data_IF_672000310252
#
_entry.id   IF_672000310252
#
_cell.length_a   1.000
_cell.length_b   1.000
_cell.length_c   1.000
_cell.angle_alpha   90.00
_cell.angle_beta   90.00
_cell.angle_gamma   90.00
#
_symmetry.space_group_name_H-M   'P 1'
#
loop_
_entity.id
_entity.type
_entity.pdbx_description
1 polymer ?
#
# COMPACT_ATOMS: atom_id res chain seq x y z
N UNK A 1 49.45 8.55 5.03
CA UNK A 1 48.67 8.68 3.48
C UNK A 1 48.03 7.51 3.15
N UNK A 2 48.74 6.10 3.04
CA UNK A 2 47.76 4.84 2.66
C UNK A 2 47.09 4.73 3.65
N UNK A 3 46.73 4.79 4.93
CA UNK A 3 46.02 4.15 6.26
C UNK A 3 44.44 5.27 5.71
N UNK A 4 44.66 6.24 5.36
CA UNK A 4 43.70 7.47 5.09
C UNK A 4 42.67 6.55 4.09
N UNK A 5 43.80 6.08 3.05
CA UNK A 5 42.69 6.10 1.58
C UNK A 5 42.35 4.83 2.27
N UNK A 6 42.64 3.59 2.45
CA UNK A 6 41.91 2.82 2.85
C UNK A 6 41.19 2.53 3.81
N UNK A 7 40.93 3.51 5.28
CA UNK A 7 39.48 3.81 5.55
C UNK A 7 38.51 4.41 4.81
N UNK A 8 38.92 5.23 4.16
CA UNK A 8 37.81 6.45 2.75
C UNK A 8 37.04 4.81 1.89
N UNK A 9 37.89 4.08 1.44
CA UNK A 9 37.34 3.29 0.44
C UNK A 9 37.17 2.20 1.13
N UNK A 10 37.16 1.84 2.49
CA UNK A 10 36.27 0.58 3.22
C UNK A 10 34.85 1.30 3.51
N UNK A 11 34.79 2.72 3.88
CA UNK A 11 33.62 3.42 4.17
C UNK A 11 32.99 3.59 3.13
N UNK A 12 33.29 4.11 2.06
CA UNK A 12 32.89 3.75 0.86
C UNK A 12 32.06 3.06 0.18
N UNK A 13 32.93 1.66 0.26
CA UNK A 13 32.25 0.73 0.21
C UNK A 13 30.99 -0.56 0.87
N UNK A 14 30.89 -0.24 2.44
CA UNK A 14 30.21 0.01 3.13
C UNK A 14 29.19 1.04 2.97
N UNK A 15 29.24 1.91 2.68
CA UNK A 15 28.02 3.45 1.88
C UNK A 15 27.04 2.67 0.88
N UNK A 16 28.12 2.12 -0.21
CA UNK A 16 27.51 1.77 -1.38
C UNK A 16 26.81 0.41 -1.42
N UNK A 17 27.21 -0.60 -0.15
CA UNK A 17 26.22 -1.80 0.36
C UNK A 17 25.18 -1.00 0.91
N UNK A 18 24.86 -0.30 1.52
CA UNK A 18 23.91 -0.20 2.84
C UNK A 18 22.98 0.93 1.53
N UNK A 19 23.49 1.53 0.58
CA UNK A 19 23.07 2.47 -0.24
C UNK A 19 22.10 1.55 -0.98
N UNK A 20 22.94 0.32 -1.65
CA UNK A 20 22.10 -0.56 -2.92
C UNK A 20 21.18 -1.29 -2.34
N UNK A 21 21.14 -1.91 -0.78
CA UNK A 21 19.99 -2.40 0.30
C UNK A 21 19.04 -1.18 0.16
N UNK A 22 19.00 -0.68 0.38
CA UNK A 22 18.15 0.78 0.76
C UNK A 22 17.27 0.85 -0.57
N UNK A 23 17.83 1.35 -1.34
CA UNK A 23 17.80 1.48 -3.09
C UNK A 23 16.87 0.30 -3.63
N UNK A 24 17.38 -0.90 -3.44
CA UNK A 24 16.66 -2.44 -4.24
C UNK A 24 15.52 -2.45 -2.98
N UNK A 25 15.20 -1.97 -1.88
CA UNK A 25 13.72 -2.75 -1.30
C UNK A 25 12.98 -1.45 -1.68
N UNK A 26 13.50 -0.15 -1.18
CA UNK A 26 12.32 1.08 -2.16
C UNK A 26 11.66 1.03 -3.02
N UNK A 27 12.86 1.35 -3.89
CA UNK A 27 12.52 0.94 -5.65
C UNK A 27 11.08 -0.32 -6.13
N UNK A 28 12.09 -1.54 -5.16
CA UNK A 28 10.86 -2.97 -5.48
C UNK A 28 9.80 -3.15 -4.96
N UNK A 29 9.84 -2.39 -3.93
CA UNK A 29 7.93 -1.79 -2.97
C UNK A 29 7.58 -0.64 -3.89
N UNK A 30 7.86 0.08 -4.27
CA UNK A 30 7.23 0.89 -5.12
C UNK A 30 6.66 0.36 -6.23
N UNK A 31 7.58 0.33 -6.85
CA UNK A 31 7.52 -0.75 -8.57
C UNK A 31 6.31 -1.35 -8.61
N UNK A 32 6.21 -2.15 -7.91
CA UNK A 32 4.91 -3.41 -7.73
C UNK A 32 4.00 -2.68 -7.81
N UNK A 33 3.23 -1.63 -7.45
CA UNK A 33 2.13 -0.80 -7.31
C UNK A 33 1.68 -0.09 -8.74
N UNK A 34 2.99 -0.32 -9.91
CA UNK A 34 1.95 -0.40 -11.35
C UNK A 34 1.44 -1.38 -11.55
N UNK A 35 1.34 -2.46 -11.02
CA UNK A 35 0.33 -3.27 -11.20
C UNK A 35 -1.18 -3.05 -11.34
N UNK A 36 -1.23 -1.97 -10.60
CA UNK A 36 -2.75 -0.70 -9.85
C UNK A 36 -3.26 -0.36 -11.22
N UNK A 37 -2.20 -0.36 -11.82
CA UNK A 37 -2.82 -0.21 -13.86
C UNK A 37 -3.96 -0.96 -14.22
N UNK A 38 -4.03 -2.25 -13.21
CA UNK A 38 -5.24 -3.43 -13.99
C UNK A 38 -6.12 -2.86 -12.92
N UNK A 39 -6.01 -1.85 -12.29
CA UNK A 39 -7.68 -1.12 -11.71
C UNK A 39 -7.98 0.01 -12.64
N UNK A 40 -6.65 0.69 -13.33
CA UNK A 40 -7.15 1.44 -14.43
C UNK A 40 -7.52 0.97 -15.98
N UNK A 41 -7.57 -0.11 -16.05
CA UNK A 41 -8.23 -0.53 -17.36
C UNK A 41 -9.67 -0.15 -17.09
N UNK A 42 -10.08 0.40 -18.01
CA UNK A 42 -11.34 0.86 -18.58
C UNK A 42 -12.38 -0.35 -18.26
N UNK A 43 -13.46 -0.58 -17.77
CA UNK A 43 -13.87 -1.33 -17.80
C UNK A 43 -14.68 -1.87 -18.94
N UNK A 44 -14.99 -2.90 -19.68
CA UNK A 44 -15.13 -3.39 -20.97
C UNK A 44 -16.75 -2.93 -21.07
N UNK A 45 -16.99 -2.70 -22.68
CA UNK A 45 -18.31 -2.41 -22.83
C UNK A 45 -19.04 -3.22 -22.52
N UNK A 46 -18.85 -4.99 -22.52
CA UNK A 46 -19.16 -5.98 -21.78
C UNK A 46 -20.02 -5.94 -20.42
N UNK A 47 -19.13 -5.47 -19.66
CA UNK A 47 -19.79 -5.43 -17.90
C UNK A 47 -20.66 -4.05 -18.10
N UNK A 48 -21.76 -4.67 -17.93
CA UNK A 48 -22.76 -3.55 -17.57
C UNK A 48 -22.25 -2.54 -16.23
N UNK A 49 -22.83 -1.30 -16.49
CA UNK A 49 -22.07 -0.79 -15.71
C UNK A 49 -22.82 -1.41 -13.80
N UNK A 50 -23.42 -1.69 -13.82
CA UNK A 50 -24.19 -3.28 -13.04
C UNK A 50 -22.58 -3.70 -12.11
N UNK A 51 -21.72 -4.17 -12.87
CA UNK A 51 -20.81 -4.88 -12.18
C UNK A 51 -19.20 -4.27 -11.89
N UNK A 52 -19.65 -2.84 -12.43
CA UNK A 52 -17.90 -2.02 -12.79
C UNK A 52 -17.61 -1.94 -11.15
N UNK A 53 -18.49 -1.73 -10.23
CA UNK A 53 -17.98 -1.40 -8.58
C UNK A 53 -17.53 -2.65 -7.83
N UNK A 54 -18.30 -3.79 -8.58
CA UNK A 54 -17.87 -5.52 -7.90
C UNK A 54 -16.11 -5.69 -8.67
N UNK A 55 -15.69 -5.24 -9.94
CA UNK A 55 -14.49 -5.67 -10.39
C UNK A 55 -13.57 -4.53 -9.95
N UNK A 56 -13.80 -3.41 -9.21
CA UNK A 56 -12.99 -2.23 -9.29
C UNK A 56 -12.68 -3.06 -7.51
N UNK A 57 -13.46 -3.17 -6.50
CA UNK A 57 -12.99 -3.62 -5.49
C UNK A 57 -12.11 -4.81 -5.41
N UNK A 58 -12.61 -5.87 -6.64
CA UNK A 58 -12.33 -7.05 -6.67
C UNK A 58 -10.64 -7.11 -6.68
N UNK A 59 -10.09 -6.60 -7.99
CA UNK A 59 -8.70 -5.47 -8.27
C UNK A 59 -8.20 -4.74 -7.37
N UNK A 60 -8.86 -3.91 -6.89
CA UNK A 60 -8.16 -3.02 -5.85
C UNK A 60 -7.46 -4.45 -4.79
N UNK A 61 -8.24 -5.61 -4.46
CA UNK A 61 -7.88 -6.60 -3.71
C UNK A 61 -6.57 -7.21 -3.69
N UNK A 62 -6.36 -7.71 -5.20
CA UNK A 62 -5.52 -8.65 -5.45
C UNK A 62 -4.75 -7.59 -5.60
N UNK A 63 -4.83 -5.95 -6.34
CA UNK A 63 -3.56 -5.25 -6.18
C UNK A 63 -2.94 -5.44 -4.92
N UNK A 64 -3.68 -5.20 -3.96
CA UNK A 64 -3.23 -5.01 -2.43
C UNK A 64 -2.36 -6.15 -2.00
N UNK A 65 -3.22 -7.32 -2.33
CA UNK A 65 -2.99 -8.75 -1.60
C UNK A 65 -1.15 -8.88 -2.05
N UNK A 66 -1.06 -8.92 -3.88
CA UNK A 66 0.14 -8.98 -4.38
C UNK A 66 0.90 -8.04 -4.05
N UNK A 67 0.89 -6.55 -3.29
CA UNK A 67 1.63 -6.04 -3.16
C UNK A 67 2.23 -5.94 -1.70
N UNK A 68 1.29 -6.88 -0.59
CA UNK A 68 1.45 -6.98 0.74
C UNK A 68 2.52 -8.30 0.50
N UNK A 69 2.04 -9.81 -0.11
CA UNK A 69 3.28 -10.51 -0.60
C UNK A 69 4.27 -10.09 -0.40
N UNK A 70 4.16 -9.69 -1.87
CA UNK A 70 5.81 -9.19 -2.33
C UNK A 70 6.39 -8.42 -0.95
N UNK A 71 5.87 -7.77 -0.16
CA UNK A 71 6.68 -6.77 1.32
C UNK A 71 6.88 -7.84 2.27
N UNK A 72 6.37 -8.71 2.33
CA UNK A 72 6.40 -9.76 3.23
C UNK A 72 7.48 -10.97 3.18
N UNK A 73 7.31 -11.04 1.68
CA UNK A 73 9.15 -11.77 1.06
C UNK A 73 10.28 -10.66 1.43
N UNK A 74 9.68 -9.63 1.12
CA UNK A 74 10.93 -8.59 1.63
C UNK A 74 11.27 -8.39 2.93
N UNK A 75 10.37 -7.93 3.86
CA UNK A 75 10.40 -8.25 4.81
C UNK A 75 11.22 -8.91 5.39
N UNK A 76 10.82 -10.52 5.33
CA UNK A 76 11.55 -11.59 5.71
C UNK A 76 12.29 -11.97 5.35
N UNK A 77 13.02 -11.53 4.31
CA UNK A 77 14.40 -11.66 3.97
C UNK A 77 15.08 -10.62 4.44
N UNK A 78 14.76 -9.52 4.34
CA UNK A 78 15.17 -8.05 5.60
C UNK A 78 15.49 -7.77 6.40
N UNK A 79 14.77 -8.77 7.20
CA UNK A 79 14.81 -9.13 8.68
C UNK A 79 15.87 -10.04 8.84
N UNK A 80 16.49 -11.33 8.04
CA UNK A 80 16.89 -12.40 8.33
C UNK A 80 18.54 -11.68 7.45
N UNK A 81 18.78 -10.78 6.88
CA UNK A 81 19.75 -10.53 6.23
C UNK A 81 20.76 -9.04 6.95
N UNK A 82 19.75 -8.56 7.80
CA UNK A 82 20.48 -7.15 8.40
C UNK A 82 20.71 -7.10 9.98
N UNK A 83 21.70 -6.90 10.47
CA UNK A 83 22.14 -6.56 11.85
C UNK A 83 21.68 -5.27 12.43
N UNK A 84 21.76 -3.95 11.89
CA UNK A 84 21.48 -2.98 12.13
C UNK A 84 19.83 -2.76 12.63
N UNK A 85 20.20 -2.02 14.08
CA UNK A 85 18.61 -2.33 14.83
C UNK A 85 17.43 -1.29 14.49
N UNK A 86 17.86 -0.24 13.34
CA UNK A 86 17.22 0.61 12.82
C UNK A 86 16.54 -0.22 11.91
N UNK A 87 17.00 -0.85 10.57
CA UNK A 87 17.22 -1.65 9.27
C UNK A 87 15.65 -2.71 9.78
N UNK A 88 16.50 -4.00 10.76
CA UNK A 88 15.80 -4.56 11.37
C UNK A 88 14.41 -4.19 12.00
N UNK A 89 14.32 -3.07 12.26
CA UNK A 89 12.88 -2.66 12.44
C UNK A 89 12.00 -2.25 11.67
N UNK A 90 12.89 -1.64 10.68
CA UNK A 90 12.07 -1.22 9.66
C UNK A 90 11.08 -2.74 8.68
N UNK A 91 12.34 -3.68 8.49
CA UNK A 91 12.04 -5.01 8.16
C UNK A 91 10.36 -5.67 8.81
N UNK A 92 10.34 -5.58 9.99
CA UNK A 92 9.84 -6.34 11.15
C UNK A 92 7.98 -5.57 11.04
N UNK A 93 8.56 -3.91 11.03
CA UNK A 93 6.85 -3.26 10.78
C UNK A 93 6.68 -3.41 9.23
N UNK A 94 7.53 -3.70 8.32
CA UNK A 94 6.93 -3.66 6.84
C UNK A 94 6.42 -5.15 6.76
N UNK A 95 7.37 -6.29 7.49
CA UNK A 95 6.54 -7.58 7.48
C UNK A 95 4.93 -7.37 8.31
N UNK A 96 5.03 -7.43 9.71
CA UNK A 96 3.91 -7.08 10.34
C UNK A 96 2.55 -6.57 9.38
N UNK A 97 2.74 -5.13 9.28
CA UNK A 97 1.50 -4.33 8.69
C UNK A 97 1.30 -5.15 7.04
N UNK A 98 2.90 -6.10 6.19
CA UNK A 98 2.05 -6.17 5.09
C UNK A 98 0.95 -7.71 5.24
N UNK A 99 1.28 -8.37 6.49
CA UNK A 99 0.68 -9.69 6.78
C UNK A 99 -1.12 -9.19 6.93
N UNK A 100 -1.10 -8.05 7.80
CA UNK A 100 -2.54 -7.37 7.99
C UNK A 100 -3.31 -7.15 6.66
N UNK A 101 -2.18 -6.35 5.69
CA UNK A 101 -2.85 -5.94 4.56
C UNK A 101 -3.33 -7.35 3.44
N UNK A 102 -2.72 -8.18 3.58
CA UNK A 102 -2.41 -9.44 3.11
C UNK A 102 -3.98 -10.35 3.34
N UNK A 103 -3.77 -10.41 5.21
CA UNK A 103 -5.01 -11.00 5.35
C UNK A 103 -6.52 -10.33 5.13
N UNK A 104 -6.47 -8.83 4.94
CA UNK A 104 -7.72 -7.86 4.60
C UNK A 104 -7.80 -8.34 3.39
N UNK A 105 -6.87 -8.39 2.02
CA UNK A 105 -7.14 -8.34 0.95
C UNK A 105 -7.63 -9.91 0.82
N UNK A 106 -7.27 -11.10 1.46
CA UNK A 106 -7.85 -12.24 1.61
C UNK A 106 -9.08 -12.87 2.11
N UNK A 107 -8.89 -11.72 3.13
CA UNK A 107 -10.59 -11.89 3.64
C UNK A 107 -11.79 -10.92 2.70
N UNK A 108 -11.73 -10.08 2.31
CA UNK A 108 -12.38 -9.27 0.96
C UNK A 108 -12.22 -10.33 -0.13
N UNK A 109 -11.34 -10.63 -0.49
CA UNK A 109 -11.59 -11.81 -1.79
C UNK A 109 -12.36 -12.85 -1.61
N UNK A 110 -12.25 -13.31 -0.62
CA UNK A 110 -13.45 -14.42 0.04
C UNK A 110 -14.69 -14.34 0.11
N UNK A 111 -15.05 -13.33 0.51
CA UNK A 111 -16.35 -12.20 1.02
C UNK A 111 -16.99 -11.98 0.03
N UNK A 112 -16.42 -11.29 -1.32
CA UNK A 112 -16.73 -10.42 -2.07
C UNK A 112 -17.98 -10.89 -3.14
N UNK A 113 -18.86 -10.48 -3.11
CA UNK A 113 -20.01 -11.11 -3.79
C UNK A 113 -20.54 -10.18 -5.16
N UNK A 114 -20.22 -10.78 -6.55
CA UNK A 114 -20.55 -10.36 -7.62
C UNK A 114 -21.88 -9.86 -8.19
N UNK A 115 -23.28 -10.02 -7.04
CA UNK A 115 -24.10 -9.76 -6.71
C UNK A 115 -24.79 -8.44 -6.91
N UNK A 116 -24.87 -8.13 -7.95
CA UNK A 116 -26.16 -6.78 -8.30
C UNK A 116 -27.00 -7.19 -8.92
N UNK A 117 -28.36 -7.74 -8.54
CA UNK A 117 -29.29 -7.58 -8.60
C UNK A 117 -30.49 -6.58 -8.94
N UNK A 118 -29.74 -5.21 -8.30
CA UNK A 118 -30.59 -4.12 -8.80
C UNK A 118 -30.38 -2.84 -8.80
N UNK A 119 -29.97 -1.71 -9.72
CA UNK A 119 -29.30 -0.46 -9.33
C UNK A 119 -29.37 -0.08 -7.99
N UNK A 120 -30.51 -0.34 -6.76
CA UNK A 120 -30.07 -0.14 -5.56
C UNK A 120 -29.19 -1.12 -4.87
N UNK A 121 -28.88 -2.20 -5.40
CA UNK A 121 -27.78 -2.99 -4.94
C UNK A 121 -26.26 -2.65 -5.52
N UNK A 122 -26.14 -1.83 -6.52
CA UNK A 122 -25.05 -1.14 -6.89
C UNK A 122 -24.73 0.39 -6.48
N UNK A 123 -25.88 1.28 -6.07
CA UNK A 123 -25.73 2.33 -5.17
C UNK A 123 -25.06 1.80 -3.53
N UNK A 124 -25.75 0.53 -3.37
CA UNK A 124 -25.62 0.46 -1.33
C UNK A 124 -23.83 0.19 -1.54
N UNK A 125 -23.77 -0.67 -2.18
CA UNK A 125 -22.09 -1.25 -2.86
C UNK A 125 -21.29 0.16 -2.84
N UNK A 126 -21.36 0.99 -3.77
CA UNK A 126 -21.06 2.14 -3.98
C UNK A 126 -20.60 3.18 -2.62
N UNK A 127 -21.83 3.36 -2.02
CA UNK A 127 -22.12 4.05 -0.52
C UNK A 127 -20.74 2.85 0.50
N UNK A 128 -21.04 2.10 0.71
CA UNK A 128 -20.44 0.86 1.19
C UNK A 128 -18.32 0.84 1.29
N UNK A 129 -18.57 0.96 -0.16
CA UNK A 129 -17.12 1.37 -0.70
C UNK A 129 -16.48 2.71 -0.20
N UNK A 130 -17.28 3.65 -0.74
CA UNK A 130 -16.93 5.03 -0.13
C UNK A 130 -16.74 5.33 1.28
N UNK A 131 -17.35 4.66 1.83
CA UNK A 131 -17.35 5.04 3.88
C UNK A 131 -16.20 4.08 4.10
N UNK A 132 -15.80 2.87 3.54
CA UNK A 132 -14.34 2.26 3.59
C UNK A 132 -13.22 2.79 3.26
N UNK A 133 -13.39 3.47 2.18
CA UNK A 133 -12.22 4.04 1.75
C UNK A 133 -12.02 5.66 2.72
N UNK A 134 -13.04 6.27 3.12
CA UNK A 134 -13.17 7.47 4.01
C UNK A 134 -12.37 7.17 5.38
N UNK A 135 -13.07 6.20 5.90
CA UNK A 135 -12.20 5.24 6.84
C UNK A 135 -11.04 5.08 7.04
N UNK A 136 -10.19 4.10 6.25
CA UNK A 136 -8.92 3.83 5.69
C UNK A 136 -8.16 4.91 5.57
N UNK A 137 -8.54 6.13 4.72
CA UNK A 137 -7.77 7.28 4.33
C UNK A 137 -7.51 8.29 5.74
N UNK A 138 -8.65 7.94 6.87
CA UNK A 138 -8.14 8.25 7.79
C UNK A 138 -7.23 8.04 8.62
N UNK A 139 -7.30 6.45 8.86
CA UNK A 139 -5.91 5.27 9.11
C UNK A 139 -4.92 5.51 8.83
N UNK A 140 -4.92 6.08 7.27
CA UNK A 140 -3.84 5.90 6.80
C UNK A 140 -2.66 7.38 7.26
N UNK A 141 -3.56 8.81 7.23
CA UNK A 141 -3.43 9.67 7.95
C UNK A 141 -2.65 9.65 9.33
N UNK A 142 -3.64 8.86 10.31
CA UNK A 142 -3.24 8.47 11.57
C UNK A 142 -2.08 8.14 11.71
N UNK A 143 -1.49 6.96 10.50
CA UNK A 143 -0.55 6.33 10.53
C UNK A 143 1.30 6.31 10.06
N UNK A 144 0.74 7.88 9.14
CA UNK A 144 1.87 8.94 8.98
C UNK A 144 2.12 9.59 10.26
N UNK A 145 1.28 10.07 11.27
CA UNK A 145 1.43 11.20 11.66
C UNK A 145 2.25 9.92 13.10
N UNK A 146 1.59 9.22 13.42
CA UNK A 146 2.05 8.40 14.19
C UNK A 146 3.42 7.94 14.41
N UNK A 147 3.71 7.25 12.81
CA UNK A 147 5.02 6.91 11.91
C UNK A 147 5.84 8.40 12.60
N UNK A 148 5.36 9.68 12.08
CA UNK A 148 6.43 10.86 12.16
C UNK A 148 6.77 11.47 13.45
N UNK A 149 5.72 10.83 14.42
CA UNK A 149 5.72 11.13 15.79
C UNK A 149 7.16 10.32 16.48
N UNK A 150 7.47 9.13 15.89
CA UNK A 150 8.16 8.05 16.56
C UNK A 150 9.31 7.85 15.76
N UNK A 151 9.59 8.63 14.61
CA UNK A 151 10.89 8.85 13.83
C UNK A 151 11.52 10.12 15.08
N UNK A 152 10.85 11.22 15.17
CA UNK A 152 10.98 12.36 16.09
C UNK A 152 11.52 11.64 17.21
N UNK A 153 10.66 10.75 17.67
CA UNK A 153 11.32 10.44 19.41
C UNK A 153 12.25 8.99 19.39
N UNK A 154 12.23 8.40 18.26
CA UNK A 154 13.47 8.19 18.01
C UNK A 154 14.98 8.67 17.81
N UNK A 155 14.82 9.81 16.88
CA UNK A 155 16.14 10.72 16.95
C UNK A 155 16.49 11.37 18.11
N UNK A 156 14.95 11.71 19.39
CA UNK A 156 15.29 12.13 19.82
C UNK A 156 16.34 11.80 21.35
N UNK A 157 15.70 10.74 21.51
CA UNK A 157 15.71 9.38 22.87
C UNK A 157 16.93 8.37 22.19
N UNK A 158 17.24 8.55 20.86
CA UNK A 158 18.43 7.87 19.77
C UNK A 158 18.22 6.57 19.88
N UNK A 159 16.80 6.07 20.17
CA UNK A 159 16.03 5.04 19.80
C UNK A 159 16.24 4.43 18.43
N UNK A 160 16.88 3.64 18.02
CA UNK A 160 17.12 2.92 16.38
C UNK A 160 15.77 2.01 15.92
N UNK A 161 14.76 1.83 16.72
CA UNK A 161 13.58 0.92 16.69
C UNK A 161 12.47 1.77 16.69
N UNK A 162 12.18 2.72 17.59
CA UNK A 162 11.25 3.81 17.75
C UNK A 162 11.57 4.58 15.71
N UNK A 163 12.90 4.74 15.73
CA UNK A 163 13.24 5.56 14.65
C UNK A 163 13.04 4.50 12.92
N UNK A 164 13.39 3.55 13.09
CA UNK A 164 12.96 2.35 12.19
C UNK A 164 11.55 2.17 12.01
N UNK A 165 10.73 1.65 12.92
CA UNK A 165 9.48 1.77 12.79
C UNK A 165 8.26 3.00 12.56
N UNK A 166 8.70 4.12 12.77
CA UNK A 166 8.16 5.85 12.33
C UNK A 166 8.62 5.61 11.24
N UNK A 167 9.55 4.79 10.22
CA UNK A 167 10.33 5.70 8.84
C UNK A 167 9.11 4.49 8.11
N UNK A 168 9.02 2.95 8.52
CA UNK A 168 8.29 2.21 7.72
C UNK A 168 6.94 2.84 8.17
N UNK A 169 6.22 3.26 9.06
CA UNK A 169 4.87 3.43 9.26
C UNK A 169 4.54 4.68 8.40
N UNK A 170 5.29 5.72 8.13
CA UNK A 170 5.12 6.38 6.92
C UNK A 170 5.08 6.43 5.85
N UNK A 171 6.27 5.41 5.69
CA UNK A 171 6.04 4.92 4.11
C UNK A 171 4.89 4.22 3.67
N UNK A 172 4.37 2.56 4.81
CA UNK A 172 3.27 2.71 4.38
C UNK A 172 1.74 3.10 4.20
N UNK A 173 2.01 4.21 5.10
CA UNK A 173 0.44 5.05 5.18
C UNK A 173 0.36 5.46 4.14
N UNK A 174 1.74 6.44 3.46
CA UNK A 174 1.69 7.55 2.44
C UNK A 174 1.25 6.22 1.15
N UNK A 175 1.93 4.61 0.59
CA UNK A 175 1.70 3.98 -0.12
C UNK A 175 0.05 3.75 -0.15
N UNK A 176 -0.41 3.57 1.09
CA UNK A 176 -1.89 3.37 1.52
C UNK A 176 -2.82 4.04 0.95
N UNK A 177 -2.34 5.74 1.66
CA UNK A 177 -3.27 6.98 1.29
C UNK A 177 -3.23 7.08 -0.64
N UNK A 178 -2.19 7.00 -1.43
CA UNK A 178 -1.70 6.68 -2.68
C UNK A 178 -2.98 5.88 -3.53
N UNK A 179 -2.83 4.51 -3.15
CA UNK A 179 -3.90 3.60 -3.09
C UNK A 179 -5.30 3.66 -3.23
N UNK A 180 -5.80 4.43 -2.03
CA UNK A 180 -7.08 4.79 -1.41
C UNK A 180 -7.51 5.94 -1.93
N UNK A 181 -6.87 6.75 -2.74
CA UNK A 181 -7.13 8.16 -3.66
C UNK A 181 -7.32 7.50 -4.88
N UNK A 182 -6.55 6.22 -5.17
CA UNK A 182 -6.58 6.28 -6.61
C UNK A 182 -8.46 5.50 -6.91
N UNK A 183 -8.32 4.48 -5.64
CA UNK A 183 -9.51 3.47 -5.67
C UNK A 183 -10.84 4.78 -5.77
N UNK A 184 -10.60 5.44 -4.77
CA UNK A 184 -12.14 6.55 -4.43
C UNK A 184 -11.90 7.01 -6.13
N UNK A 185 -11.19 7.55 -6.51
CA UNK A 185 -11.00 8.38 -7.64
C UNK A 185 -11.85 7.46 -8.91
N UNK A 186 -11.38 6.10 -9.19
CA UNK A 186 -12.09 5.26 -9.85
C UNK A 186 -13.42 4.92 -9.78
N UNK A 187 -13.73 4.67 -7.70
CA UNK A 187 -14.69 4.68 -8.20
C UNK A 187 -16.16 6.10 -8.03
N UNK A 188 -15.52 7.14 -8.00
CA UNK A 188 -16.34 8.44 -8.72
C UNK A 188 -16.83 8.04 -10.19
N UNK A 189 -15.88 7.99 -10.92
CA UNK A 189 -16.14 7.79 -12.62
C UNK A 189 -17.46 6.83 -12.45
N UNK A 190 -17.18 5.19 -12.11
CA UNK A 190 -18.38 4.76 -11.94
C UNK A 190 -19.41 4.83 -11.17
N UNK A 191 -19.73 5.99 -10.29
CA UNK A 191 -20.61 6.38 -9.95
C UNK A 191 -21.51 7.32 -10.80
N UNK A 192 -20.28 8.04 -11.67
CA UNK A 192 -20.94 8.86 -12.19
C UNK A 192 -21.34 8.32 -13.50
N UNK A 193 -20.49 7.48 -14.24
CA UNK A 193 -21.29 6.71 -15.75
C UNK A 193 -22.56 6.34 -15.12
N UNK A 194 -22.51 5.20 -14.21
CA UNK A 194 -24.00 4.91 -13.29
C UNK A 194 -25.55 5.67 -13.56
N UNK A 195 -24.99 6.85 -13.10
CA UNK A 195 -26.20 7.64 -13.00
C UNK A 195 -26.53 8.71 -14.28
N UNK A 196 -25.24 8.32 -15.16
CA UNK A 196 -25.83 8.89 -16.33
C UNK A 196 -26.43 7.68 -17.40
N UNK A 197 -26.02 6.15 -17.15
CA UNK A 197 -26.64 5.09 -17.79
C UNK A 197 -28.43 5.29 -17.15
N UNK A 198 -28.71 5.38 -15.83
CA UNK A 198 -29.59 5.96 -15.61
C UNK A 198 -31.10 7.00 -16.13
N UNK A 199 -30.32 7.82 -16.18
CA UNK A 199 -31.02 9.04 -16.56
C UNK A 199 -31.42 8.57 -18.14
N UNK A 200 -30.36 8.27 -18.97
CA UNK A 200 -30.91 8.03 -20.52
C UNK A 200 -31.57 7.28 -20.97
N UNK A 201 -32.14 6.00 -19.94
CA UNK A 201 -33.03 5.03 -20.16
C UNK A 201 -34.61 5.35 -19.53
N UNK A 202 -34.74 6.01 -18.78
CA UNK A 202 -36.19 7.21 -18.49
C UNK A 202 -36.44 8.09 -19.92
#
# INVERSE_FOLDING_TARGET
MRVFELLSASTERRLELVMRKCWTIGLFVTLNMWASLSIAQPATPDNSVAYAGYELERNAMWSLGTWATTNVAAGAIGLASTDDPKWRAIHQMNLGWNLVNLALAGYSLATIQRDVQSPWHAYRRSQRLENMLLINTGLDVAYIVAGAWLCKRGVDTGNPVDHGWGQALVLQGVALLLFDAIVAWRQAQITDDTARALRGSL
#
